data_IF_252661192293
#
_entry.id   IF_252661192293
#
_cell.length_a   1.000
_cell.length_b   1.000
_cell.length_c   1.000
_cell.angle_alpha   90.00
_cell.angle_beta   90.00
_cell.angle_gamma   90.00
#
_symmetry.space_group_name_H-M   'P 1'
#
loop_
_entity.id
_entity.type
_entity.pdbx_description
1 polymer ?
#
# COMPACT_ATOMS: atom_id res chain seq x y z
N UNK A 1 -17.51 -4.64 -7.41
CA UNK A 1 -16.47 -5.25 -7.89
C UNK A 1 -15.61 -4.25 -6.80
N UNK A 2 -15.01 -4.89 -5.69
CA UNK A 2 -13.77 -4.13 -4.61
C UNK A 2 -12.23 -4.85 -5.12
N UNK A 3 -11.80 -4.56 -5.61
CA UNK A 3 -10.84 -4.28 -5.57
C UNK A 3 -9.75 -3.72 -4.48
N UNK A 4 -9.69 -4.65 -3.94
CA UNK A 4 -9.04 -3.85 -2.37
C UNK A 4 -7.28 -3.96 -2.41
N UNK A 5 -7.12 -2.92 -3.24
CA UNK A 5 -5.47 -2.70 -4.03
C UNK A 5 -5.36 -1.07 -4.60
N UNK A 6 -4.03 -0.18 -3.99
CA UNK A 6 -4.14 0.88 -4.24
C UNK A 6 -3.03 1.82 -4.19
N UNK A 7 -2.58 2.63 -4.21
CA UNK A 7 -1.73 4.00 -3.62
C UNK A 7 -2.38 4.11 -2.38
N UNK A 8 -1.14 4.16 -1.61
CA UNK A 8 -1.49 5.28 -0.15
C UNK A 8 -1.22 6.43 -0.35
N UNK A 9 -2.27 7.31 0.00
CA UNK A 9 -2.36 8.95 0.10
C UNK A 9 -2.45 9.30 1.14
N UNK A 10 -2.06 10.06 1.85
CA UNK A 10 -2.42 10.78 2.98
C UNK A 10 -2.83 12.12 3.53
N UNK A 11 -3.57 12.57 3.75
CA UNK A 11 -4.39 14.37 3.78
C UNK A 11 -3.87 14.68 4.93
N UNK A 12 -2.76 15.66 4.85
CA UNK A 12 -2.44 16.72 6.14
C UNK A 12 -2.62 18.39 5.51
N UNK A 13 -2.98 19.17 6.42
CA UNK A 13 -2.89 20.04 6.17
C UNK A 13 -3.13 20.79 5.07
N UNK A 14 -4.69 20.17 4.88
CA UNK A 14 -5.84 20.22 3.34
C UNK A 14 -4.92 19.57 2.12
N UNK A 15 -3.96 19.26 2.28
CA UNK A 15 -3.49 18.89 1.08
C UNK A 15 -3.26 17.35 0.83
N UNK A 16 -3.38 16.78 -0.34
CA UNK A 16 -3.44 14.93 -0.51
C UNK A 16 -1.75 14.64 -1.36
N UNK A 17 -1.17 13.82 -0.40
CA UNK A 17 0.61 13.43 -0.49
C UNK A 17 0.75 12.01 -1.00
N UNK A 18 1.60 11.65 -1.47
CA UNK A 18 2.24 10.01 -1.36
C UNK A 18 3.11 9.85 -0.52
N UNK A 19 2.78 8.65 -0.24
CA UNK A 19 3.65 8.20 1.00
C UNK A 19 4.81 7.64 0.08
N UNK A 20 6.22 8.08 0.73
CA UNK A 20 7.55 7.94 0.17
C UNK A 20 7.87 6.03 0.08
N UNK A 21 8.27 5.70 -0.65
CA UNK A 21 8.30 3.92 -0.90
C UNK A 21 9.88 3.71 -0.06
N UNK A 22 10.42 4.45 0.12
CA UNK A 22 11.92 4.82 1.00
C UNK A 22 11.74 3.95 2.63
N UNK A 23 11.47 2.67 3.06
CA UNK A 23 11.72 1.71 4.55
C UNK A 23 9.87 1.84 4.34
N UNK A 24 9.17 1.91 3.01
CA UNK A 24 7.71 1.38 3.09
C UNK A 24 7.79 -0.39 3.05
N UNK A 25 6.97 -0.76 3.97
CA UNK A 25 7.19 -2.38 4.37
C UNK A 25 5.61 -2.71 4.49
N UNK A 26 5.79 -4.69 4.92
CA UNK A 26 4.58 -4.78 4.99
C UNK A 26 3.83 -4.97 6.15
N UNK A 27 4.48 -4.09 7.09
CA UNK A 27 3.83 -3.71 8.40
C UNK A 27 2.99 -2.86 8.21
N UNK A 28 3.58 -1.29 7.49
CA UNK A 28 3.08 -0.28 7.18
C UNK A 28 1.52 -0.49 6.19
N UNK A 29 1.76 -1.42 5.47
CA UNK A 29 0.93 -1.63 4.27
C UNK A 29 -0.41 -2.32 5.09
N UNK A 30 -0.06 -3.02 6.29
CA UNK A 30 -0.52 -3.73 6.94
C UNK A 30 -1.65 -2.72 7.67
N UNK A 31 -0.92 -1.69 8.81
CA UNK A 31 -1.53 -0.60 9.42
C UNK A 31 -2.71 0.19 8.65
N UNK A 32 -2.33 0.44 6.89
CA UNK A 32 -2.88 0.85 6.27
C UNK A 32 -4.13 0.19 5.73
N UNK A 33 -3.87 -0.60 5.30
CA UNK A 33 -5.31 -1.52 4.99
C UNK A 33 -6.41 -1.26 6.45
N UNK A 34 -6.08 -2.14 7.28
CA UNK A 34 -6.43 -1.97 8.50
C UNK A 34 -7.66 -0.56 9.58
N UNK A 35 -7.14 0.18 8.93
CA UNK A 35 -7.49 2.01 9.24
C UNK A 35 -8.54 1.88 8.10
N UNK A 36 -8.72 1.47 7.11
CA UNK A 36 -9.47 1.56 5.86
C UNK A 36 -10.76 0.84 6.41
N UNK A 37 -10.75 -0.47 7.13
CA UNK A 37 -11.42 -1.26 7.35
C UNK A 37 -11.99 -2.91 6.69
N UNK A 38 -10.03 -2.63 6.08
CA UNK A 38 -10.19 -4.31 5.59
C UNK A 38 -8.91 -5.11 6.03
N UNK A 39 -8.82 -5.85 5.99
CA UNK A 39 -8.76 -7.14 7.18
C UNK A 39 -6.69 -7.20 7.14
N UNK A 40 -6.23 -6.19 6.43
CA UNK A 40 -4.45 -6.07 6.67
C UNK A 40 -4.26 -6.85 6.02
N UNK A 41 -4.83 -8.65 4.96
CA UNK A 41 -3.68 -9.25 4.23
C UNK A 41 -2.92 -9.05 3.61
N UNK A 42 -1.42 -8.98 3.80
CA UNK A 42 -0.12 -8.74 3.32
C UNK A 42 -0.03 -9.97 2.52
N UNK A 43 -0.63 -10.33 1.00
CA UNK A 43 -0.66 -11.52 0.30
C UNK A 43 0.93 -11.24 0.25
N UNK A 44 2.43 -12.39 0.43
CA UNK A 44 3.46 -12.12 0.10
C UNK A 44 3.25 -12.88 -1.36
N UNK A 45 2.98 -11.95 -2.25
CA UNK A 45 3.20 -12.40 -3.29
C UNK A 45 4.65 -12.93 -3.60
N UNK A 46 5.12 -13.58 -3.41
CA UNK A 46 6.70 -14.37 -3.59
C UNK A 46 6.44 -14.12 -4.94
N UNK A 47 7.68 -13.03 -5.06
CA UNK A 47 8.43 -12.74 -6.54
C UNK A 47 8.07 -13.65 -7.72
N UNK A 48 6.81 -13.79 -8.52
CA UNK A 48 6.78 -13.78 -9.51
C UNK A 48 5.92 -12.23 -10.28
N UNK A 49 7.03 -11.13 -10.45
CA UNK A 49 6.30 -10.30 -11.67
C UNK A 49 7.76 -10.49 -11.99
N UNK A 50 7.76 -10.59 -13.41
CA UNK A 50 8.47 -10.39 -14.24
C UNK A 50 9.61 -8.69 -13.79
N UNK A 51 10.63 -8.57 -13.54
CA UNK A 51 10.83 -6.75 -13.44
C UNK A 51 10.49 -6.32 -14.33
N UNK A 52 9.42 -5.28 -14.40
CA UNK A 52 9.23 -4.19 -15.34
C UNK A 52 10.75 -3.66 -15.47
N UNK A 53 11.42 -4.19 -16.67
CA UNK A 53 12.27 -3.61 -16.96
C UNK A 53 12.05 -2.12 -17.26
N UNK A 54 13.72 -1.58 -16.77
CA UNK A 54 13.08 0.17 -16.53
C UNK A 54 12.62 0.74 -18.51
#
# INVERSE_FOLDING_TARGET
>A
MHSFHGYVEVHVDGIWGSVCNQNWTDKNAFVACKQMGYAGITLKKQQILPQRNL
#
